data_IF_358722128222
#
_entry.id   IF_358722128222
#
_cell.length_a   1.000
_cell.length_b   1.000
_cell.length_c   1.000
_cell.angle_alpha   90.00
_cell.angle_beta   90.00
_cell.angle_gamma   90.00
#
_symmetry.space_group_name_H-M   'P 1'
#
loop_
_entity.id
_entity.type
_entity.pdbx_description
1 polymer ?
#
# COMPACT_ATOMS: atom_id res chain seq x y z
N UNK A 1 7.47 3.34 9.59
CA UNK A 1 6.11 4.28 9.04
C UNK A 1 6.63 5.02 8.35
N UNK A 2 7.33 5.98 8.74
CA UNK A 2 7.63 7.84 8.27
C UNK A 2 8.06 7.18 7.23
N UNK A 3 8.92 5.81 6.42
CA UNK A 3 9.43 6.24 4.54
C UNK A 3 8.05 5.67 4.14
N UNK A 4 7.07 4.86 4.72
CA UNK A 4 5.99 4.60 4.00
C UNK A 4 5.21 5.84 3.80
N UNK A 5 5.22 6.44 4.81
CA UNK A 5 4.32 8.36 4.54
C UNK A 5 4.75 9.05 3.70
N UNK A 6 6.33 8.95 3.54
CA UNK A 6 6.69 9.64 2.32
C UNK A 6 7.55 9.05 1.05
N UNK A 7 6.46 7.52 1.22
CA UNK A 7 6.66 7.34 -0.56
C UNK A 7 4.57 8.02 -0.48
N UNK A 8 4.28 7.23 0.25
CA UNK A 8 2.62 7.97 -0.06
C UNK A 8 2.78 9.02 -0.74
N UNK A 9 3.45 10.29 0.58
CA UNK A 9 3.10 11.52 -0.30
C UNK A 9 3.72 12.09 -1.40
N UNK A 10 4.69 10.97 -1.55
CA UNK A 10 5.33 11.36 -3.37
C UNK A 10 4.41 10.56 -4.08
N UNK A 11 4.05 9.56 -4.26
CA UNK A 11 2.60 9.23 -5.21
C UNK A 11 1.13 10.47 -5.11
N UNK A 12 1.31 10.14 -4.09
CA UNK A 12 -0.02 11.91 -3.74
C UNK A 12 0.38 13.08 -4.79
N UNK A 13 1.60 13.63 -4.49
CA UNK A 13 2.18 14.90 -5.47
C UNK A 13 2.07 14.74 -6.81
N UNK A 14 2.54 12.93 -7.43
CA UNK A 14 2.46 13.00 -8.41
C UNK A 14 0.85 12.82 -9.29
N UNK A 15 0.05 12.96 -8.49
CA UNK A 15 -1.34 13.29 -8.57
C UNK A 15 -2.13 11.24 -8.88
N UNK A 16 -0.85 10.51 -8.18
CA UNK A 16 -1.28 8.77 -8.04
C UNK A 16 -1.81 8.47 -7.15
N UNK A 17 -3.24 7.61 -7.00
CA UNK A 17 -3.61 7.28 -5.87
C UNK A 17 -2.98 5.85 -5.53
N UNK A 18 -2.53 5.82 -3.88
CA UNK A 18 -1.45 4.77 -3.59
C UNK A 18 -2.23 3.75 -3.29
N UNK A 19 -1.76 2.53 -3.70
CA UNK A 19 -2.18 1.32 -3.40
C UNK A 19 -1.30 0.27 -2.65
N UNK A 20 -1.24 -0.12 -1.76
CA UNK A 20 -0.59 -1.10 -1.11
C UNK A 20 -0.99 -2.63 -1.07
N UNK A 21 0.35 -3.66 -1.86
CA UNK A 21 0.63 -4.74 -1.90
C UNK A 21 1.43 -5.75 -0.73
N UNK A 22 0.40 -6.56 0.16
CA UNK A 22 0.76 -6.92 1.05
C UNK A 22 0.65 -8.64 0.89
N UNK A 23 1.20 -9.48 2.00
CA UNK A 23 0.61 -10.58 1.39
C UNK A 23 -0.03 -10.71 2.82
N UNK A 24 -1.60 -11.86 2.42
CA UNK A 24 -3.45 -12.25 2.85
C UNK A 24 -2.73 -12.33 4.70
N UNK A 25 -1.43 -12.58 5.04
CA UNK A 25 -1.70 -13.02 6.86
C UNK A 25 -1.55 -11.46 6.88
N UNK A 26 -0.52 -10.72 6.55
CA UNK A 26 -0.67 -9.44 7.50
C UNK A 26 -0.81 -8.25 7.41
N UNK A 27 -2.07 -8.36 5.90
CA UNK A 27 -2.43 -7.34 5.37
C UNK A 27 -3.48 -6.99 6.19
N UNK A 28 -4.34 -7.44 6.89
CA UNK A 28 -5.10 -7.04 8.06
C UNK A 28 -4.42 -6.13 8.77
N UNK A 29 -3.82 -6.78 9.60
CA UNK A 29 -2.99 -5.58 10.55
C UNK A 29 -1.85 -4.98 10.22
N UNK A 30 -1.28 -4.46 8.70
CA UNK A 30 -0.83 -3.90 8.36
C UNK A 30 -1.97 -2.86 7.72
N UNK A 31 -3.23 -2.65 7.67
CA UNK A 31 -4.14 -1.80 7.45
C UNK A 31 -4.53 -1.15 8.38
N UNK A 32 -4.64 -2.00 9.35
CA UNK A 32 -5.13 -1.26 10.82
C UNK A 32 -4.30 -0.43 11.53
N UNK A 33 -2.84 -0.30 11.29
CA UNK A 33 -1.92 -0.10 11.82
C UNK A 33 -1.39 1.14 10.83
N UNK A 34 -1.34 1.28 9.30
CA UNK A 34 -1.71 2.31 8.80
C UNK A 34 -2.83 3.18 8.68
N UNK A 35 -3.95 2.73 9.03
CA UNK A 35 -5.19 3.23 8.81
C UNK A 35 -4.72 4.59 9.81
N UNK A 36 -4.37 4.30 11.03
CA UNK A 36 -4.38 5.53 12.33
C UNK A 36 -3.32 6.64 11.93
N UNK A 37 -2.25 6.17 10.98
CA UNK A 37 -1.55 7.67 10.76
C UNK A 37 -1.76 7.82 9.07
N UNK A 38 -2.37 7.08 8.56
CA UNK A 38 -2.74 7.53 6.78
C UNK A 38 -4.46 7.24 6.54
N UNK A 39 -5.47 7.86 6.93
CA UNK A 39 -6.71 7.33 6.78
C UNK A 39 -6.99 7.11 5.45
N UNK A 40 -7.78 6.09 5.10
CA UNK A 40 -8.10 5.95 3.25
C UNK A 40 -7.43 5.28 2.76
N UNK A 41 -5.93 4.91 3.16
CA UNK A 41 -5.11 4.27 2.64
C UNK A 41 -5.57 3.26 1.68
N UNK A 42 -5.93 2.21 0.79
CA UNK A 42 -5.53 0.95 0.28
C UNK A 42 -4.85 -0.10 0.48
N UNK A 43 -5.47 -1.06 1.46
CA UNK A 43 -4.27 -2.06 1.30
C UNK A 43 -4.83 -3.14 1.07
N UNK A 44 -4.80 -3.82 -0.30
CA UNK A 44 -4.84 -5.38 -0.56
C UNK A 44 -3.53 -6.09 -0.55
N UNK A 45 -4.32 -7.44 -0.65
CA UNK A 45 -3.27 -8.75 -0.94
C UNK A 45 -3.53 -9.14 -2.16
N UNK A 46 -2.41 -9.79 -2.62
CA UNK A 46 -2.03 -10.62 -3.80
C UNK A 46 -3.51 -11.64 -4.36
N UNK A 47 -4.31 -11.84 -3.21
CA UNK A 47 -5.07 -12.86 -3.57
C UNK A 47 -6.97 -11.95 -3.54
N UNK A 48 -6.58 -10.88 -3.65
CA UNK A 48 -8.16 -9.84 -3.89
C UNK A 48 -7.36 -9.18 -5.31
N UNK A 49 -6.31 -9.94 -5.96
CA UNK A 49 -6.40 -8.99 -7.69
C UNK A 49 -6.90 -9.58 -8.43
N UNK A 50 -7.32 -10.18 -9.66
CA UNK A 50 -7.61 -10.81 -10.45
C UNK A 50 -6.40 -11.26 -11.54
N UNK A 51 -6.34 -12.83 -11.79
CA UNK A 51 -5.02 -13.22 -12.01
C UNK A 51 -4.78 -12.46 -13.39
N UNK A 52 -5.49 -11.87 -14.21
CA UNK A 52 -5.15 -11.55 -15.72
C UNK A 52 -4.45 -9.36 -15.12
N UNK A 53 -4.55 -9.41 -13.71
CA UNK A 53 -3.64 -8.02 -13.69
C UNK A 53 -2.40 -7.77 -12.98
N UNK A 54 -2.12 -7.33 -14.17
CA UNK A 54 -0.46 -6.71 -13.89
C UNK A 54 0.14 -5.75 -13.09
N UNK A 55 0.76 -6.16 -12.22
CA UNK A 55 1.51 -5.28 -11.18
C UNK A 55 2.81 -4.65 -11.36
N UNK A 56 2.80 -3.11 -11.50
CA UNK A 56 4.23 -2.94 -11.08
C UNK A 56 4.31 -2.31 -9.89
N UNK A 57 5.71 -2.47 -8.77
CA UNK A 57 5.75 -2.00 -7.82
C UNK A 57 6.58 -0.60 -8.11
N UNK A 58 6.06 0.54 -7.80
CA UNK A 58 6.75 1.66 -8.02
C UNK A 58 7.96 2.32 -7.08
N UNK A 59 7.83 1.13 -5.39
CA UNK A 59 8.59 1.43 -4.54
C UNK A 59 8.18 0.30 -3.31
N UNK A 60 9.14 0.05 -2.68
CA UNK A 60 9.15 -0.90 -1.47
C UNK A 60 9.27 -0.58 -0.17
N UNK A 61 8.74 -1.09 0.65
CA UNK A 61 8.62 -0.39 1.97
C UNK A 61 9.67 -1.30 3.02
N UNK A 62 10.89 -1.27 3.34
CA UNK A 62 11.64 -2.20 4.14
C UNK A 62 11.94 -1.57 5.34
N UNK A 63 11.85 -2.43 6.57
CA UNK A 63 12.01 -2.10 7.74
C UNK A 63 13.72 -1.22 8.00
#
# INVERSE_FOLDING_TARGET
IDNLTKQVQRLMQLGQQPVILASPIVRLYFKRLTEQVIPGLVVLSYNELDSNIEVQSIGMVSI
#
